data_IF_879303297976
#
_entry.id   IF_879303297976
#
_cell.length_a   1.000
_cell.length_b   1.000
_cell.length_c   1.000
_cell.angle_alpha   90.00
_cell.angle_beta   90.00
_cell.angle_gamma   90.00
#
_symmetry.space_group_name_H-M   'P 1'
#
loop_
_entity.id
_entity.type
_entity.pdbx_description
1 polymer ?
#
# COMPACT_ATOMS: atom_id res chain seq x y z
N UNK A 1 2.01 -5.99 21.79
CA UNK A 1 2.51 -5.29 20.47
C UNK A 1 3.54 -4.86 20.60
N UNK A 2 4.49 -5.35 19.79
CA UNK A 2 6.24 -4.55 19.11
C UNK A 2 5.87 -2.67 19.18
N UNK A 3 6.56 -2.14 19.78
CA UNK A 3 6.05 0.19 19.58
C UNK A 3 6.56 -0.08 18.03
N UNK A 4 7.32 -0.35 16.93
CA UNK A 4 6.89 0.09 15.76
C UNK A 4 5.81 -0.35 14.96
N UNK A 5 5.08 -1.61 15.18
CA UNK A 5 3.73 -1.14 14.55
C UNK A 5 2.80 -0.72 15.40
N UNK A 6 2.58 -0.35 16.08
CA UNK A 6 1.34 0.85 17.21
C UNK A 6 1.63 1.78 16.41
N UNK A 7 3.09 2.27 16.21
CA UNK A 7 3.74 3.79 15.27
C UNK A 7 2.45 3.45 14.49
N UNK A 8 3.12 2.63 13.36
CA UNK A 8 2.83 2.24 12.21
C UNK A 8 1.24 2.29 12.22
N UNK A 9 0.28 1.40 12.86
CA UNK A 9 -1.00 1.78 13.08
C UNK A 9 -1.71 3.07 12.83
N UNK A 10 -0.68 3.99 13.85
CA UNK A 10 -1.31 5.04 14.22
C UNK A 10 -1.34 5.99 13.08
N UNK A 11 -0.19 6.28 12.93
CA UNK A 11 0.62 6.84 11.32
C UNK A 11 -0.71 6.50 10.54
N UNK A 12 -0.72 5.26 10.16
CA UNK A 12 -1.45 4.97 8.49
C UNK A 12 -2.83 4.97 9.03
N UNK A 13 -3.52 4.94 10.25
CA UNK A 13 -5.11 5.14 10.69
C UNK A 13 -4.79 7.20 10.46
N UNK A 14 -4.07 7.64 10.94
CA UNK A 14 -3.94 8.84 11.12
C UNK A 14 -4.10 9.88 9.72
N UNK A 15 -3.22 9.09 8.76
CA UNK A 15 -3.05 9.34 7.14
C UNK A 15 -4.56 9.10 6.61
N UNK A 16 -5.09 8.28 7.09
CA UNK A 16 -6.61 7.51 6.82
C UNK A 16 -7.43 8.77 6.65
N UNK A 17 -7.37 9.20 8.39
CA UNK A 17 -8.52 9.91 8.99
C UNK A 17 -8.75 11.17 7.92
N UNK A 18 -7.43 11.71 7.62
CA UNK A 18 -6.75 13.04 7.00
C UNK A 18 -7.13 12.91 5.60
N UNK A 19 -7.23 11.56 5.19
CA UNK A 19 -7.53 11.44 3.89
C UNK A 19 -9.04 11.72 3.62
N UNK A 20 -10.22 11.27 4.71
CA UNK A 20 -11.44 10.99 4.87
C UNK A 20 -11.96 12.61 5.13
N UNK A 21 -11.21 13.26 6.28
CA UNK A 21 -11.57 14.85 6.29
C UNK A 21 -11.15 15.48 4.99
N UNK A 22 -9.97 16.05 4.15
CA UNK A 22 -10.33 16.46 3.14
C UNK A 22 -11.10 16.26 2.28
N UNK A 23 -11.37 14.86 1.77
CA UNK A 23 -12.12 14.69 1.00
C UNK A 23 -14.04 14.94 1.37
N UNK A 24 -14.54 15.39 2.46
CA UNK A 24 -15.25 15.33 3.04
C UNK A 24 -15.05 16.70 3.11
N UNK A 25 -14.63 17.44 3.28
CA UNK A 25 -14.39 19.06 3.16
C UNK A 25 -14.39 19.77 2.14
N UNK A 26 -14.15 18.96 0.93
CA UNK A 26 -14.02 19.34 -0.47
C UNK A 26 -15.23 18.67 -1.12
N UNK A 27 -15.63 17.92 -0.94
CA UNK A 27 -17.15 18.29 -1.06
C UNK A 27 -18.25 19.08 -0.59
N UNK A 28 -18.12 18.92 0.54
CA UNK A 28 -19.10 20.12 1.21
C UNK A 28 -18.55 21.38 0.39
N UNK A 29 -17.30 21.94 0.63
CA UNK A 29 -16.56 23.35 -0.54
C UNK A 29 -16.91 23.71 -1.39
N UNK A 30 -17.34 22.09 -2.40
CA UNK A 30 -17.62 21.95 -3.37
C UNK A 30 -19.36 22.19 -3.70
N UNK A 31 -20.07 21.92 -2.63
CA UNK A 31 -21.52 22.52 -2.53
C UNK A 31 -22.26 24.14 -2.09
N UNK A 32 -21.07 24.54 -0.79
CA UNK A 32 -21.34 26.07 -0.33
C UNK A 32 -20.37 26.92 -1.52
N UNK A 33 -20.00 26.55 -2.61
CA UNK A 33 -19.64 27.72 -3.85
C UNK A 33 -18.01 28.19 -2.91
N UNK A 34 -17.27 27.31 -1.57
CA UNK A 34 -16.25 27.32 -1.10
C UNK A 34 -15.05 26.12 -1.98
N UNK A 35 -14.73 25.52 -3.28
CA UNK A 35 -14.03 24.57 -3.21
C UNK A 35 -12.88 24.44 -2.72
N UNK A 36 -12.39 23.60 -2.10
CA UNK A 36 -10.94 23.25 -1.50
C UNK A 36 -10.06 22.89 -3.01
N UNK A 37 -9.09 24.30 -3.42
CA UNK A 37 -8.46 24.06 -4.22
C UNK A 37 -7.40 23.29 -3.97
N UNK A 38 -5.95 22.06 -4.40
CA UNK A 38 -5.78 21.29 -4.37
C UNK A 38 -5.87 20.13 -3.38
N UNK A 39 -7.34 19.82 -3.44
CA UNK A 39 -7.98 18.54 -2.29
C UNK A 39 -7.35 17.30 -2.97
N UNK A 40 -7.32 17.42 -4.01
CA UNK A 40 -7.22 16.11 -4.95
C UNK A 40 -5.69 15.51 -4.59
N UNK A 41 -4.89 16.74 -4.65
CA UNK A 41 -2.90 16.08 -4.30
C UNK A 41 -2.99 15.41 -2.89
N UNK A 42 -4.36 16.51 -2.37
CA UNK A 42 -3.82 15.76 -0.49
C UNK A 42 -4.59 14.62 -0.64
N UNK A 43 -5.83 14.58 -1.07
CA UNK A 43 -6.08 12.92 -0.74
C UNK A 43 -5.25 11.92 -1.18
N UNK A 44 -4.88 12.28 -2.29
CA UNK A 44 -4.11 11.36 -3.80
C UNK A 44 -2.47 11.00 -2.00
N UNK A 45 -2.51 12.22 -1.66
CA UNK A 45 -1.03 12.01 -0.66
C UNK A 45 -0.97 11.43 0.55
N UNK A 46 -2.55 11.72 0.99
CA UNK A 46 -2.88 10.84 2.22
C UNK A 46 -3.00 9.07 1.84
N UNK A 47 -3.91 9.47 1.20
CA UNK A 47 -4.20 7.45 0.25
C UNK A 47 -2.75 6.87 0.09
N UNK A 48 -2.26 7.52 -0.47
CA UNK A 48 -0.68 7.26 -0.44
C UNK A 48 -0.29 6.26 0.65
N UNK A 49 -0.04 6.97 1.58
CA UNK A 49 0.73 6.94 2.83
C UNK A 49 -0.33 6.46 3.63
N UNK A 50 -1.44 5.91 4.31
CA UNK A 50 -2.31 5.18 4.54
C UNK A 50 -2.25 3.56 3.71
N UNK A 51 -2.55 3.26 2.56
CA UNK A 51 -2.30 2.44 1.54
C UNK A 51 -1.07 1.82 2.20
N UNK A 52 0.07 2.47 1.78
CA UNK A 52 1.45 1.37 1.70
C UNK A 52 1.58 1.32 3.29
N UNK A 53 0.95 1.73 3.90
CA UNK A 53 1.27 1.14 6.02
C UNK A 53 0.29 -0.16 6.21
N UNK A 54 -0.68 0.34 5.39
CA UNK A 54 -1.86 -1.16 5.50
C UNK A 54 -1.72 -1.78 4.70
N UNK A 55 -0.79 -1.73 3.52
CA UNK A 55 -0.30 -3.26 2.67
C UNK A 55 0.73 -3.65 3.66
N UNK A 56 1.94 -2.60 3.66
CA UNK A 56 3.30 -3.13 4.59
C UNK A 56 2.33 -4.19 6.17
N UNK A 57 1.65 -3.83 6.60
CA UNK A 57 0.93 -4.53 7.82
C UNK A 57 0.15 -6.02 7.71
N UNK A 58 -0.86 -5.14 6.72
CA UNK A 58 -1.19 -6.35 5.97
C UNK A 58 -0.91 -7.94 5.38
N UNK A 59 0.46 -7.81 4.85
CA UNK A 59 1.17 -8.15 4.18
C UNK A 59 2.14 -8.92 5.86
N UNK A 60 2.77 -8.01 6.70
CA UNK A 60 3.49 -8.25 7.75
C UNK A 60 2.10 -9.51 8.86
N UNK A 61 1.09 -9.15 8.58
CA UNK A 61 0.31 -9.98 10.07
C UNK A 61 0.02 -11.51 8.77
N UNK A 62 0.04 -11.37 7.50
CA UNK A 62 -0.26 -12.61 7.03
C UNK A 62 -1.63 -12.16 6.69
N UNK A 63 -2.70 -11.49 6.91
CA UNK A 63 -4.16 -10.54 6.31
C UNK A 63 -4.51 -10.21 5.39
N UNK A 64 -3.36 -10.25 4.13
CA UNK A 64 -3.96 -10.38 2.85
C UNK A 64 -5.37 -12.06 2.71
N UNK A 65 -5.93 -10.96 1.80
CA UNK A 65 -7.59 -11.30 1.75
C UNK A 65 -7.66 -12.85 1.54
N UNK A 66 -7.13 -14.09 2.18
CA UNK A 66 -7.41 -15.21 1.54
C UNK A 66 -9.07 -15.18 2.03
N UNK A 67 -9.24 -15.90 0.95
CA UNK A 67 -10.52 -16.58 0.68
C UNK A 67 -10.59 -17.81 1.56
N UNK A 68 -10.92 -17.87 2.85
CA UNK A 68 -10.98 -18.70 3.79
C UNK A 68 -11.90 -20.05 3.47
N UNK A 69 -13.04 -19.32 2.94
CA UNK A 69 -14.19 -19.86 2.26
C UNK A 69 -13.67 -20.91 1.36
N UNK A 70 -12.73 -20.73 0.26
CA UNK A 70 -12.31 -21.75 -1.05
C UNK A 70 -11.15 -22.19 -0.36
N UNK A 71 -10.36 -21.98 0.25
CA UNK A 71 -9.03 -22.49 1.06
C UNK A 71 -9.32 -23.56 2.03
N UNK A 72 -10.38 -23.33 2.51
CA UNK A 72 -10.59 -24.15 3.43
C UNK A 72 -11.71 -25.82 3.14
N UNK A 73 -11.74 -25.38 1.66
CA UNK A 73 -12.63 -26.74 1.21
C UNK A 73 -11.35 -27.73 0.78
N UNK A 74 -10.33 -27.39 0.68
CA UNK A 74 -8.96 -27.96 0.09
C UNK A 74 -8.33 -28.93 0.90
N UNK A 75 -8.01 -30.14 0.35
CA UNK A 75 -8.08 -31.15 1.44
C UNK A 75 -6.18 -30.74 2.22
N UNK A 76 -6.18 -31.25 3.32
CA UNK A 76 -4.80 -30.62 3.72
C UNK A 76 -3.40 -31.02 3.09
N UNK A 77 -3.10 -32.04 1.91
CA UNK A 77 -1.99 -32.02 1.65
C UNK A 77 -1.75 -31.11 0.35
N UNK A 78 -3.01 -30.46 -0.19
CA UNK A 78 -2.96 -29.61 -1.14
C UNK A 78 -3.05 -28.36 -0.60
N UNK A 79 -3.28 -27.83 0.50
CA UNK A 79 -3.24 -26.50 0.65
C UNK A 79 -1.78 -26.05 1.60
N UNK A 80 -0.38 -26.73 1.50
CA UNK A 80 0.40 -26.29 1.48
C UNK A 80 1.20 -25.80 -0.06
N UNK A 81 0.76 -26.31 -0.86
CA UNK A 81 1.11 -25.90 -2.32
C UNK A 81 0.29 -24.85 -2.34
N UNK A 82 -1.37 -24.71 -2.56
CA UNK A 82 -1.54 -23.72 -3.10
C UNK A 82 -1.48 -22.71 -2.13
N UNK A 83 -1.14 -22.68 -0.71
CA UNK A 83 -0.33 -20.98 0.13
C UNK A 83 0.70 -20.62 -0.49
N UNK A 84 1.59 -21.56 -0.94
CA UNK A 84 3.11 -21.60 -1.46
C UNK A 84 3.03 -20.77 -2.80
N UNK A 85 1.76 -21.08 -3.62
CA UNK A 85 2.05 -20.77 -4.91
C UNK A 85 1.23 -19.23 -4.75
N UNK A 86 0.65 -19.08 -4.12
CA UNK A 86 -0.51 -17.79 -3.80
C UNK A 86 0.44 -16.84 -3.49
N UNK A 87 1.57 -17.44 -2.49
CA UNK A 87 2.43 -16.34 -1.59
C UNK A 87 3.35 -16.13 -2.79
N UNK A 88 3.18 -17.42 -3.71
CA UNK A 88 4.44 -16.62 -5.37
C UNK A 88 3.98 -15.93 -5.90
N UNK A 89 3.01 -15.87 -6.09
CA UNK A 89 2.06 -15.43 -7.17
C UNK A 89 1.84 -13.91 -6.71
N UNK A 90 1.51 -13.68 -5.44
CA UNK A 90 1.38 -12.31 -4.76
C UNK A 90 2.93 -11.72 -4.64
N UNK A 91 3.92 -12.61 -4.37
CA UNK A 91 5.40 -11.58 -4.60
C UNK A 91 5.62 -11.35 -6.13
N UNK A 92 5.41 -12.31 -7.22
CA UNK A 92 5.76 -12.03 -8.71
C UNK A 92 4.91 -10.86 -8.95
N UNK A 93 3.38 -10.32 -8.56
CA UNK A 93 3.25 -9.45 -8.96
C UNK A 93 3.40 -8.58 -8.54
N UNK A 94 3.61 -8.39 -6.69
CA UNK A 94 4.25 -6.74 -6.09
C UNK A 94 5.54 -6.66 -6.85
N UNK A 95 6.73 -7.12 -7.21
CA UNK A 95 7.81 -7.25 -8.14
C UNK A 95 7.18 -6.69 -9.29
N UNK A 96 6.59 -7.13 -10.26
CA UNK A 96 5.94 -6.66 -11.33
C UNK A 96 5.66 -4.95 -11.15
N UNK A 97 4.77 -5.04 -10.26
CA UNK A 97 4.61 -3.75 -9.65
C UNK A 97 5.41 -2.60 -9.54
N UNK A 98 6.69 -3.02 -8.71
CA UNK A 98 7.78 -2.26 -8.45
C UNK A 98 8.86 -2.17 -9.18
N UNK A 99 8.85 -3.00 -10.15
CA UNK A 99 9.68 -2.67 -11.56
C UNK A 99 9.10 -1.82 -12.39
N UNK A 100 7.74 -1.81 -12.60
CA UNK A 100 6.49 -0.57 -13.33
C UNK A 100 7.11 0.85 -12.48
N UNK A 101 6.48 1.00 -11.23
CA UNK A 101 6.72 1.88 -10.48
C UNK A 101 8.15 2.52 -10.35
N UNK A 102 8.97 1.73 -10.36
CA UNK A 102 10.81 2.42 -10.29
C UNK A 102 10.96 2.89 -11.78
N UNK A 103 10.07 1.94 -13.28
CA UNK A 103 10.92 2.37 -14.05
C UNK A 103 10.08 4.00 -14.08
N UNK A 104 8.88 4.03 -14.20
CA UNK A 104 8.30 6.10 -14.23
C UNK A 104 8.88 6.56 -13.43
N UNK A 105 9.61 5.83 -12.05
CA UNK A 105 10.17 7.04 -10.93
C UNK A 105 11.50 7.51 -11.92
N UNK A 106 11.96 6.91 -12.55
CA UNK A 106 13.17 7.07 -13.14
C UNK A 106 13.06 7.64 -14.44
N UNK A 107 12.54 7.61 -15.33
CA UNK A 107 11.41 8.40 -16.47
C UNK A 107 11.44 10.09 -16.13
N UNK A 108 10.35 9.92 -15.06
CA UNK A 108 10.19 11.55 -14.32
C UNK A 108 10.73 11.66 -13.28
N UNK A 109 12.27 11.31 -13.04
CA UNK A 109 13.30 11.81 -11.98
C UNK A 109 13.49 13.44 -12.30
N UNK A 110 13.45 13.79 -13.53
CA UNK A 110 13.69 15.10 -14.16
C UNK A 110 12.62 16.06 -14.32
N UNK A 111 11.33 15.62 -14.41
CA UNK A 111 10.40 16.20 -14.89
C UNK A 111 9.58 17.62 -13.68
N UNK A 112 10.73 17.61 -12.84
CA UNK A 112 10.17 18.63 -11.71
C UNK A 112 8.94 18.90 -11.43
N UNK A 113 8.20 17.86 -11.50
CA UNK A 113 6.28 17.82 -11.47
C UNK A 113 6.04 18.05 -9.95
N UNK A 114 6.01 19.04 -9.59
CA UNK A 114 5.11 20.16 -8.66
C UNK A 114 4.04 20.30 -8.68
N UNK A 115 3.18 19.87 -7.48
CA UNK A 115 1.43 20.11 -7.61
C UNK A 115 1.55 20.96 -7.98
N UNK A 116 0.42 21.71 -8.91
CA UNK A 116 0.27 22.93 -9.07
C UNK A 116 -0.44 23.58 -7.69
N UNK A 117 -1.05 23.35 -7.13
CA UNK A 117 -1.55 23.76 -5.80
C UNK A 117 -0.92 23.97 -4.14
N UNK A 118 -0.29 22.52 -4.19
CA UNK A 118 0.03 22.53 -2.89
C UNK A 118 1.47 22.38 -2.44
N UNK A 119 2.10 22.52 -3.63
CA UNK A 119 3.53 22.51 -3.96
C UNK A 119 3.98 21.02 -3.48
N UNK A 120 3.52 19.95 -3.32
CA UNK A 120 4.18 18.71 -2.76
C UNK A 120 5.25 18.15 -4.08
N UNK A 121 6.66 17.83 -4.02
CA UNK A 121 7.01 17.36 -5.21
C UNK A 121 6.68 15.70 -5.28
N UNK A 122 5.71 15.01 -6.09
CA UNK A 122 5.12 14.14 -6.38
C UNK A 122 7.03 12.40 -6.41
N UNK A 123 7.83 13.53 -6.55
CA UNK A 123 9.13 12.81 -6.08
C UNK A 123 8.85 11.77 -5.20
N UNK A 124 8.78 12.75 -3.87
CA UNK A 124 8.81 12.44 -2.52
C UNK A 124 7.67 10.89 -2.31
N UNK A 125 6.42 11.49 -3.18
CA UNK A 125 5.27 10.35 -2.56
C UNK A 125 5.92 8.84 -4.07
N UNK A 126 6.26 9.28 -4.65
CA UNK A 126 6.91 7.83 -5.55
C UNK A 126 7.92 7.42 -5.27
N UNK A 127 8.76 7.60 -4.25
CA UNK A 127 10.18 7.16 -3.27
C UNK A 127 9.25 6.37 -2.75
N UNK A 128 8.55 6.90 -1.59
CA UNK A 128 7.38 6.42 -0.62
C UNK A 128 6.76 5.29 -1.15
N UNK A 129 5.89 5.08 -2.15
CA UNK A 129 5.14 4.28 -2.47
C UNK A 129 6.71 2.78 -3.03
N UNK A 130 7.54 3.24 -3.68
CA UNK A 130 8.77 1.90 -4.42
C UNK A 130 9.42 1.56 -3.41
N UNK A 131 9.83 2.68 -2.57
CA UNK A 131 10.21 1.50 -1.01
C UNK A 131 9.48 1.22 -0.13
N UNK A 132 7.83 1.40 -0.06
CA UNK A 132 6.46 0.51 0.74
C UNK A 132 6.75 -0.79 -0.39
N UNK A 133 6.28 -1.18 -1.70
CA UNK A 133 6.28 -1.91 -2.82
C UNK A 133 7.75 -2.76 -2.44
N UNK A 134 8.78 -2.51 -2.16
CA UNK A 134 10.00 -2.98 -1.77
C UNK A 134 10.13 -4.16 -1.08
N UNK A 135 9.78 -3.02 0.31
CA UNK A 135 9.52 -4.19 1.73
C UNK A 135 8.40 -4.72 1.68
N UNK A 136 7.17 -4.72 1.34
CA UNK A 136 6.43 -5.75 0.89
C UNK A 136 6.70 -6.75 0.24
N UNK A 137 7.38 -6.42 -0.93
CA UNK A 137 7.76 -7.46 -1.69
C UNK A 137 8.67 -8.61 -1.28
N UNK A 138 9.71 -7.99 -0.25
CA UNK A 138 10.58 -8.95 0.30
C UNK A 138 10.14 -9.79 1.78
N UNK A 139 9.12 -9.02 1.77
CA UNK A 139 8.32 -9.98 3.12
C UNK A 139 7.85 -10.82 2.36
N UNK A 140 6.89 -10.72 1.52
CA UNK A 140 5.71 -11.99 0.64
C UNK A 140 6.66 -13.05 -0.39
N UNK A 141 8.24 -12.57 -0.38
CA UNK A 141 9.24 -13.26 -1.06
C UNK A 141 9.43 -14.58 0.12
N UNK A 142 9.95 -13.57 1.39
CA UNK A 142 10.99 -14.22 2.33
C UNK A 142 9.78 -15.31 2.52
N UNK A 143 8.09 -15.02 2.41
CA UNK A 143 7.37 -16.25 2.98
C UNK A 143 7.28 -17.44 1.74
N UNK A 144 7.06 -16.78 0.63
CA UNK A 144 7.26 -17.96 -0.50
C UNK A 144 8.47 -19.21 -0.51
N UNK A 145 9.51 -18.66 0.31
CA UNK A 145 10.51 -19.61 0.36
C UNK A 145 11.25 -20.03 1.63
N UNK A 146 10.57 -19.54 2.66
CA UNK A 146 10.52 -19.80 4.44
C UNK A 146 9.39 -20.60 4.19
N UNK A 147 9.41 -22.01 4.13
CA UNK A 147 8.37 -22.67 4.55
C UNK A 147 7.99 -22.80 5.82
N UNK A 148 6.96 -21.89 6.24
CA UNK A 148 6.52 -21.76 8.09
C UNK A 148 5.97 -23.31 7.95
N UNK A 149 6.93 -24.29 8.03
CA UNK A 149 6.27 -25.36 8.82
C UNK A 149 5.18 -24.74 9.92
N UNK A 150 4.23 -24.48 9.78
CA UNK A 150 2.86 -24.24 10.72
C UNK A 150 2.36 -25.63 11.05
N UNK A 151 3.02 -26.06 12.04
CA UNK A 151 2.42 -27.43 12.75
C UNK A 151 1.67 -26.60 14.08
#
# INVERSE_FOLDING_TARGET
MTGARSIAVWFGGAALLAATAFDTVAVIGRQVGLPLRGSIELIQAAVLVAGCIALILATAVDRHARVRLVVDRIGEGARATWDSLSNLLTALFLLCLLIGSGWLAIDLWNSHEISEIAHVPWLWLRLFANVSLLIVTLIAFRRAFVRETRR
#
